data_IF_015773933555
#
_entry.id   IF_015773933555
#
_cell.length_a   1.000
_cell.length_b   1.000
_cell.length_c   1.000
_cell.angle_alpha   90.00
_cell.angle_beta   90.00
_cell.angle_gamma   90.00
#
_symmetry.space_group_name_H-M   'P 1'
#
loop_
_entity.id
_entity.type
_entity.pdbx_description
1 polymer ?
#
# COMPACT_ATOMS: atom_id res chain seq x y z
N UNK A 1 2.98 15.48 -19.87
CA UNK A 1 2.93 14.72 -20.88
C UNK A 1 4.01 13.53 -21.16
N UNK A 2 3.55 12.49 -20.44
CA UNK A 2 4.38 11.07 -20.14
C UNK A 2 4.87 10.95 -21.58
N UNK A 3 6.33 10.72 -22.10
CA UNK A 3 7.02 10.24 -23.19
C UNK A 3 6.80 8.40 -22.21
N UNK A 4 6.29 7.43 -23.20
CA UNK A 4 6.53 6.20 -23.35
C UNK A 4 7.62 5.21 -22.27
N UNK A 5 6.84 4.69 -21.19
CA UNK A 5 7.43 3.60 -20.26
C UNK A 5 6.36 3.46 -20.15
N UNK A 6 6.13 1.87 -19.28
CA UNK A 6 5.13 1.05 -18.54
C UNK A 6 5.27 2.18 -17.16
N UNK A 7 4.40 2.23 -16.49
CA UNK A 7 4.10 2.88 -15.28
C UNK A 7 5.38 2.34 -14.34
N UNK A 8 4.99 0.46 -14.48
CA UNK A 8 6.23 -0.15 -13.90
C UNK A 8 7.53 -0.49 -13.70
N UNK A 9 7.91 -0.01 -15.03
CA UNK A 9 9.54 0.77 -15.85
C UNK A 9 9.81 1.65 -15.15
N UNK A 10 9.26 2.94 -15.23
CA UNK A 10 9.38 3.96 -14.47
C UNK A 10 9.57 4.19 -12.99
N UNK A 11 8.70 2.81 -12.56
CA UNK A 11 9.15 2.66 -10.95
C UNK A 11 10.42 1.57 -10.16
N UNK A 12 10.58 0.59 -11.70
CA UNK A 12 11.76 -0.08 -11.26
C UNK A 12 13.18 0.01 -11.95
N UNK A 13 13.07 1.17 -12.59
CA UNK A 13 14.00 2.11 -13.24
C UNK A 13 14.70 3.41 -12.92
N UNK A 14 13.37 3.73 -12.59
CA UNK A 14 13.50 5.36 -11.87
C UNK A 14 13.79 5.62 -10.62
N UNK A 15 12.59 5.10 -10.44
CA UNK A 15 12.19 5.89 -8.74
C UNK A 15 12.69 4.68 -7.86
N UNK A 16 12.42 3.55 -8.00
CA UNK A 16 12.66 2.53 -6.96
C UNK A 16 13.75 1.46 -7.90
N UNK A 17 14.89 1.95 -8.18
CA UNK A 17 15.68 0.65 -9.09
C UNK A 17 16.23 -0.21 -8.03
N UNK A 18 16.24 -1.69 -8.94
CA UNK A 18 16.52 -2.56 -8.35
C UNK A 18 18.14 -2.56 -7.75
N UNK A 19 18.99 -2.00 -8.22
CA UNK A 19 20.31 -1.99 -7.54
C UNK A 19 20.30 -0.96 -5.94
N UNK A 20 19.28 -0.73 -5.90
CA UNK A 20 19.06 0.13 -4.68
C UNK A 20 18.22 -0.63 -3.45
N UNK A 21 17.46 -2.37 -4.03
CA UNK A 21 16.44 -2.96 -3.58
C UNK A 21 17.39 -3.10 -1.90
N UNK A 22 18.59 -3.68 -1.98
CA UNK A 22 19.40 -3.76 -0.78
C UNK A 22 19.38 -2.88 0.25
N UNK A 23 19.55 -1.91 0.11
CA UNK A 23 19.22 -0.15 0.76
C UNK A 23 17.77 0.08 1.16
N UNK A 24 17.13 -0.63 0.71
CA UNK A 24 15.26 -0.05 0.85
C UNK A 24 15.20 -1.48 2.26
N UNK A 25 15.49 -2.48 2.10
CA UNK A 25 15.68 -3.74 3.03
C UNK A 25 16.77 -3.50 4.05
N UNK A 26 17.28 -2.78 3.84
CA UNK A 26 18.36 -2.39 5.30
C UNK A 26 17.01 -1.14 5.88
N UNK A 27 17.32 -0.60 4.97
CA UNK A 27 16.10 0.90 5.81
C UNK A 27 14.99 0.55 6.44
N UNK A 28 14.09 -0.52 5.86
CA UNK A 28 13.00 -1.50 6.44
C UNK A 28 13.69 -2.43 7.37
N UNK A 29 14.33 -2.81 8.04
CA UNK A 29 14.86 -3.44 8.95
C UNK A 29 15.33 -2.53 10.51
N UNK A 30 16.04 -1.47 9.91
CA UNK A 30 16.63 -0.34 10.65
C UNK A 30 15.19 0.38 11.32
N UNK A 31 14.28 0.44 11.06
CA UNK A 31 12.79 1.15 11.31
C UNK A 31 12.11 0.20 12.12
N UNK A 32 12.38 -1.05 11.93
CA UNK A 32 11.48 -2.33 12.69
C UNK A 32 12.30 -2.51 14.17
N UNK A 33 14.00 -2.49 13.96
CA UNK A 33 14.74 -2.72 14.77
C UNK A 33 15.60 -1.86 15.80
N UNK A 34 15.61 -0.63 15.09
CA UNK A 34 15.97 0.70 15.55
C UNK A 34 17.42 0.49 14.76
N UNK A 35 18.26 2.14 14.61
CA UNK A 35 19.64 2.16 14.25
C UNK A 35 20.37 1.25 14.95
N UNK A 36 21.10 0.31 14.85
CA UNK A 36 22.49 0.38 15.51
C UNK A 36 22.36 -1.22 16.56
N UNK A 37 20.99 -1.84 16.76
CA UNK A 37 20.32 -2.60 17.69
C UNK A 37 21.00 -4.17 16.82
N UNK A 38 22.38 -4.19 16.06
CA UNK A 38 22.59 -5.66 16.23
C UNK A 38 22.75 -6.26 17.44
N UNK A 39 22.44 -6.79 18.17
CA UNK A 39 21.80 -7.51 18.55
C UNK A 39 22.90 -8.77 18.55
N UNK A 40 24.37 -9.17 18.79
CA UNK A 40 24.91 -10.36 18.22
C UNK A 40 25.34 -11.12 17.23
N UNK A 41 24.66 -10.71 15.99
CA UNK A 41 24.33 -11.42 14.69
C UNK A 41 24.06 -10.46 13.97
N UNK A 42 24.89 -9.65 13.09
CA UNK A 42 24.66 -8.98 11.89
C UNK A 42 23.77 -9.58 10.83
N UNK A 43 22.47 -9.18 10.66
CA UNK A 43 21.61 -9.93 9.67
C UNK A 43 22.09 -9.61 8.61
N UNK A 44 22.71 -9.71 7.39
CA UNK A 44 22.80 -9.31 6.30
C UNK A 44 21.43 -9.20 5.47
N UNK A 45 21.36 -8.38 4.69
CA UNK A 45 19.75 -8.52 3.98
C UNK A 45 19.76 -9.55 2.99
N UNK A 46 20.43 -10.42 3.09
CA UNK A 46 20.19 -11.82 2.19
C UNK A 46 20.20 -12.76 3.62
N UNK A 47 19.80 -12.55 4.59
CA UNK A 47 19.24 -13.56 5.70
C UNK A 47 18.38 -13.87 5.91
N UNK A 48 17.95 -15.39 5.58
CA UNK A 48 16.67 -15.88 5.49
C UNK A 48 15.74 -15.54 6.39
N UNK A 49 16.13 -15.41 7.75
CA UNK A 49 15.55 -14.63 8.87
C UNK A 49 14.70 -13.48 9.04
N UNK A 50 14.90 -12.50 8.02
CA UNK A 50 14.48 -11.42 7.78
C UNK A 50 13.35 -11.55 6.81
N UNK A 51 13.09 -12.84 6.39
CA UNK A 51 11.82 -13.14 5.62
C UNK A 51 10.91 -12.93 6.66
N UNK A 52 10.43 -12.70 7.59
CA UNK A 52 9.38 -12.05 8.32
C UNK A 52 9.85 -10.39 9.11
N UNK A 53 10.92 -9.63 8.02
CA UNK A 53 10.80 -8.02 8.08
C UNK A 53 10.39 -7.23 6.46
N UNK A 54 10.05 -6.39 6.82
CA UNK A 54 9.80 -5.48 5.60
C UNK A 54 10.66 -6.27 4.31
N UNK A 55 9.09 -6.91 3.28
CA UNK A 55 9.51 -6.78 1.87
C UNK A 55 8.81 -6.03 1.20
N UNK A 56 9.17 -5.84 -0.25
CA UNK A 56 8.43 -4.76 -1.16
C UNK A 56 6.90 -5.79 -1.95
N UNK A 57 5.87 -5.85 -1.78
CA UNK A 57 4.68 -6.21 -2.59
C UNK A 57 5.02 -5.99 -4.04
N UNK A 58 4.89 -7.16 -5.03
CA UNK A 58 5.42 -6.98 -6.34
C UNK A 58 3.89 -5.88 -6.99
N UNK A 59 4.30 -5.47 -8.05
CA UNK A 59 3.53 -4.51 -8.47
C UNK A 59 2.26 -5.03 -9.65
N UNK A 60 2.75 -6.26 -10.13
CA UNK A 60 1.70 -7.00 -10.76
C UNK A 60 0.64 -7.57 -9.89
N UNK A 61 1.03 -8.19 -8.82
CA UNK A 61 -0.02 -8.36 -7.76
C UNK A 61 -1.07 -7.14 -7.48
N UNK A 62 -0.01 -6.38 -7.22
CA UNK A 62 -0.97 -5.23 -6.51
C UNK A 62 -2.28 -4.32 -7.49
N UNK A 63 -1.69 -4.76 -8.70
CA UNK A 63 -2.80 -4.46 -10.29
C UNK A 63 -3.74 -5.25 -9.89
N UNK A 64 -3.51 -6.35 -9.99
CA UNK A 64 -4.49 -7.59 -10.22
C UNK A 64 -6.09 -7.36 -8.68
N UNK A 65 -5.11 -7.24 -7.82
CA UNK A 65 -5.83 -7.16 -6.33
C UNK A 65 -6.67 -5.44 -6.44
N UNK A 66 -5.56 -4.64 -7.02
CA UNK A 66 -6.59 -3.40 -7.23
C UNK A 66 -7.56 -3.18 -8.57
N UNK A 67 -7.77 -4.31 -9.41
CA UNK A 67 -8.60 -3.67 -10.03
C UNK A 67 -9.45 -4.82 -9.78
N UNK A 68 -9.33 -6.13 -9.09
CA UNK A 68 -10.91 -6.41 -8.22
C UNK A 68 -11.33 -5.48 -7.66
N UNK A 69 -10.77 -4.49 -6.30
CA UNK A 69 -11.30 -3.67 -5.37
C UNK A 69 -11.86 -2.27 -6.05
N UNK A 70 -11.39 -2.16 -7.30
CA UNK A 70 -12.07 -1.07 -8.06
C UNK A 70 -13.25 -1.91 -8.66
N UNK A 71 -13.70 -2.57 -9.12
CA UNK A 71 -14.36 -3.68 -10.02
C UNK A 71 -15.68 -3.80 -8.32
N UNK A 72 -15.46 -3.98 -7.25
CA UNK A 72 -16.11 -3.94 -6.28
C UNK A 72 -16.84 -3.04 -5.56
N UNK A 73 -15.95 -2.05 -5.69
CA UNK A 73 -16.20 -0.39 -4.91
C UNK A 73 -17.20 0.38 -6.16
N UNK A 74 -17.06 0.02 -7.70
CA UNK A 74 -17.34 0.81 -8.88
C UNK A 74 -19.02 0.14 -8.84
N UNK A 75 -19.44 -1.33 -8.76
CA UNK A 75 -20.70 -2.30 -8.58
C UNK A 75 -21.24 -1.99 -7.10
N UNK A 76 -20.83 -1.55 -6.00
CA UNK A 76 -21.37 -1.53 -4.69
C UNK A 76 -21.81 0.09 -4.98
N UNK A 77 -20.67 1.07 -4.76
CA UNK A 77 -21.28 2.66 -5.03
C UNK A 77 -21.92 3.40 -6.30
N UNK A 78 -21.83 2.61 -7.31
CA UNK A 78 -22.31 3.08 -8.28
C UNK A 78 -21.67 4.42 -8.78
N UNK A 79 -19.87 4.33 -8.55
CA UNK A 79 -19.09 5.65 -8.80
C UNK A 79 -17.81 4.97 -8.94
N UNK A 80 -17.41 5.32 -9.67
CA UNK A 80 -16.13 5.13 -9.77
C UNK A 80 -14.95 5.61 -8.57
N UNK A 81 -13.96 4.96 -7.98
CA UNK A 81 -13.08 4.94 -6.63
C UNK A 81 -11.99 6.19 -7.03
N UNK A 82 -12.39 7.67 -6.16
CA UNK A 82 -11.12 8.35 -6.46
C UNK A 82 -10.23 8.70 -5.42
N UNK A 83 -10.15 8.22 -4.40
CA UNK A 83 -8.57 7.80 -3.45
C UNK A 83 -8.68 6.64 -3.10
N UNK A 84 -7.59 6.41 -3.35
CA UNK A 84 -6.68 5.15 -2.91
C UNK A 84 -5.09 5.65 -1.24
N UNK A 85 -5.36 4.78 -0.70
CA UNK A 85 -4.71 5.03 0.54
C UNK A 85 -4.08 3.51 0.30
N UNK A 86 -2.63 3.70 0.37
CA UNK A 86 -1.86 2.70 1.21
C UNK A 86 -1.26 2.59 3.03
N UNK A 87 -1.73 1.60 3.45
CA UNK A 87 -1.47 1.72 5.23
C UNK A 87 -0.17 1.17 5.55
N UNK A 88 0.37 1.54 6.05
CA UNK A 88 2.04 1.12 6.15
C UNK A 88 3.51 0.37 4.59
N UNK A 89 3.15 2.06 4.00
CA UNK A 89 3.39 2.69 2.68
C UNK A 89 4.87 2.01 2.79
N UNK A 90 5.76 1.88 3.97
CA UNK A 90 6.93 2.01 3.85
C UNK A 90 7.68 2.92 2.92
N UNK A 91 8.28 2.76 1.87
CA UNK A 91 9.52 3.20 1.13
C UNK A 91 8.41 4.12 0.35
N UNK A 92 7.25 3.73 0.08
CA UNK A 92 6.28 4.33 -0.69
C UNK A 92 6.15 3.70 -2.17
N UNK A 93 6.77 3.07 -2.64
CA UNK A 93 6.83 1.99 -3.79
C UNK A 93 5.37 1.92 -4.21
N UNK A 94 3.97 1.38 -3.70
CA UNK A 94 2.85 1.14 -4.15
C UNK A 94 2.19 2.51 -4.04
N UNK A 95 2.33 3.04 -3.51
CA UNK A 95 1.23 4.50 -3.44
C UNK A 95 1.87 5.07 -4.77
N UNK A 96 3.36 5.47 -5.27
CA UNK A 96 3.79 5.78 -6.39
C UNK A 96 3.24 5.21 -8.13
N UNK A 97 3.39 3.91 -7.46
CA UNK A 97 3.21 3.10 -8.50
C UNK A 97 1.55 3.49 -9.41
N UNK A 98 0.64 3.34 -8.33
CA UNK A 98 -0.76 3.54 -7.98
C UNK A 98 -1.08 4.49 -8.86
N UNK A 99 -0.67 5.51 -8.42
CA UNK A 99 -0.58 7.03 -8.65
C UNK A 99 -0.15 7.34 -10.08
N UNK A 100 0.76 6.36 -10.64
CA UNK A 100 1.57 6.58 -12.35
C UNK A 100 0.29 5.63 -13.08
N UNK A 101 0.20 4.69 -12.38
CA UNK A 101 -1.06 3.58 -13.16
C UNK A 101 -2.36 3.74 -13.51
N UNK A 102 -3.12 5.27 -12.43
CA UNK A 102 -3.97 5.75 -12.15
C UNK A 102 -3.91 6.49 -13.71
N UNK A 103 -3.06 7.25 -14.50
CA UNK A 103 -2.80 8.03 -15.12
C UNK A 103 -2.82 7.30 -16.59
N UNK A 104 -2.12 5.96 -16.76
CA UNK A 104 -2.25 4.91 -17.96
C UNK A 104 -3.38 4.83 -18.50
N UNK A 105 -4.29 4.16 -17.10
CA UNK A 105 -5.60 3.42 -17.54
C UNK A 105 -6.84 4.02 -18.22
N UNK A 106 -6.66 5.53 -18.51
CA UNK A 106 -7.80 5.85 -18.93
C UNK A 106 -7.43 7.43 -19.67
N UNK A 107 -8.55 7.87 -20.61
CA UNK A 107 -8.19 9.42 -20.60
C UNK A 107 -8.81 10.52 -19.51
N UNK A 108 -9.04 9.30 -18.55
CA UNK A 108 -9.82 10.27 -17.40
C UNK A 108 -9.06 9.27 -16.41
N UNK A 109 -8.22 10.46 -15.40
CA UNK A 109 -7.30 9.75 -14.08
C UNK A 109 -8.69 8.65 -13.32
N UNK A 110 -7.97 7.20 -12.88
CA UNK A 110 -8.55 6.85 -12.15
C UNK A 110 -8.58 7.25 -10.66
N UNK A 111 -7.56 7.68 -10.69
CA UNK A 111 -7.72 8.40 -8.87
C UNK A 111 -7.33 10.12 -8.87
N UNK A 112 -8.24 10.88 -8.10
CA UNK A 112 -7.98 12.00 -7.42
C UNK A 112 -6.61 12.09 -6.41
N UNK A 113 -6.75 11.26 -5.83
CA UNK A 113 -5.56 11.16 -4.28
C UNK A 113 -4.91 9.59 -4.26
N UNK A 114 -3.89 9.96 -3.82
CA UNK A 114 -3.76 8.84 -3.81
C UNK A 114 -2.35 8.89 -1.87
N UNK A 115 -2.95 8.00 -1.10
CA UNK A 115 -1.84 8.43 0.10
C UNK A 115 -0.82 7.46 0.92
N UNK A 116 -0.11 7.26 0.40
CA UNK A 116 1.18 6.78 1.85
C UNK A 116 0.82 7.32 3.44
N UNK A 117 0.63 6.31 3.80
CA UNK A 117 0.52 6.35 5.50
C UNK A 117 1.69 5.12 6.02
N UNK A 118 2.39 6.03 6.75
CA UNK A 118 4.09 5.89 7.09
C UNK A 118 4.06 5.98 8.77
N UNK A 119 4.67 5.21 9.57
CA UNK A 119 5.13 5.26 10.44
C UNK A 119 6.61 5.92 11.22
N UNK A 120 7.13 4.90 10.40
CA UNK A 120 8.41 4.98 10.24
C UNK A 120 9.27 6.16 9.33
N UNK A 121 10.07 7.58 10.24
CA UNK A 121 10.76 8.39 9.94
C UNK A 121 11.31 7.53 8.74
N UNK A 122 12.66 6.90 9.02
CA UNK A 122 13.14 6.48 7.88
C UNK A 122 12.44 5.77 6.68
N UNK A 123 11.71 5.03 6.40
CA UNK A 123 10.98 5.13 5.77
C UNK A 123 10.21 6.00 4.74
N UNK A 124 9.69 6.91 5.70
CA UNK A 124 8.96 7.80 4.93
C UNK A 124 9.64 9.41 4.24
N UNK A 125 10.95 9.13 5.03
CA UNK A 125 12.18 10.50 4.31
C UNK A 125 12.59 9.71 2.70
N UNK A 126 12.87 8.48 2.60
CA UNK A 126 12.69 7.65 1.51
C UNK A 126 11.86 7.64 0.51
N UNK A 127 10.62 7.88 1.21
CA UNK A 127 9.17 7.80 -0.02
C UNK A 127 9.28 9.44 -0.53
N UNK A 128 9.52 10.59 0.31
CA UNK A 128 9.78 12.15 -0.17
C UNK A 128 10.85 12.00 -0.89
N UNK A 129 12.39 11.66 -0.78
CA UNK A 129 13.21 11.51 -1.62
C UNK A 129 12.70 10.94 -3.06
N UNK A 130 12.41 9.86 -3.02
CA UNK A 130 11.66 9.69 -4.44
C UNK A 130 10.84 10.47 -4.76
N UNK A 131 9.79 11.42 -4.16
CA UNK A 131 9.13 12.31 -4.65
C UNK A 131 9.90 13.23 -5.47
N UNK A 132 10.78 13.92 -5.10
CA UNK A 132 12.25 14.37 -5.46
C UNK A 132 12.63 14.14 -6.81
N UNK A 133 12.80 12.79 -6.33
CA UNK A 133 13.74 11.93 -7.71
C UNK A 133 12.81 12.32 -8.98
N UNK A 134 11.31 12.18 -8.40
CA UNK A 134 10.57 11.84 -9.57
C UNK A 134 9.99 13.10 -10.23
N UNK A 135 10.24 14.52 -9.82
CA UNK A 135 10.16 15.64 -10.49
C UNK A 135 11.40 15.99 -10.56
N UNK A 136 12.28 15.97 -10.52
CA UNK A 136 13.58 16.47 -11.38
C UNK A 136 14.07 15.32 -12.77
N UNK A 137 13.13 14.31 -12.58
CA UNK A 137 13.02 13.54 -13.76
C UNK A 137 12.11 13.82 -14.90
N UNK A 138 11.22 14.78 -14.12
CA UNK A 138 9.87 15.43 -14.96
C UNK A 138 8.96 13.76 -14.81
N UNK A 139 8.92 12.95 -14.24
CA UNK A 139 7.96 12.39 -14.17
C UNK A 139 6.87 12.72 -13.23
N UNK A 140 7.09 13.46 -12.26
CA UNK A 140 5.95 14.20 -11.09
C UNK A 140 6.18 15.87 -11.62
N UNK A 141 5.40 16.71 -10.95
CA UNK A 141 5.25 17.80 -11.14
C UNK A 141 4.69 18.49 -9.77
N UNK A 142 5.44 19.59 -9.25
CA UNK A 142 4.44 20.19 -8.31
C UNK A 142 3.32 21.00 -8.51
N UNK A 143 2.04 20.91 -7.80
CA UNK A 143 0.87 21.59 -7.58
C UNK A 143 1.37 23.26 -8.31
N UNK A 144 0.93 23.32 -9.83
CA UNK A 144 1.29 24.58 -9.75
C UNK A 144 -0.30 25.19 -10.42
N UNK A 145 -1.00 24.58 -10.98
CA UNK A 145 -2.25 25.30 -10.75
C UNK A 145 -3.57 24.57 -10.40
N UNK A 146 -4.88 25.25 -10.28
CA UNK A 146 -5.99 24.45 -9.57
C UNK A 146 -6.49 23.58 -10.76
N UNK A 147 -6.42 23.51 -12.08
CA UNK A 147 -7.54 22.79 -12.65
C UNK A 147 -6.76 21.81 -13.56
N UNK A 148 -5.48 21.61 -12.73
CA UNK A 148 -4.86 20.60 -13.52
C UNK A 148 -5.99 18.78 -13.18
N UNK A 149 -5.79 18.41 -13.71
CA UNK A 149 -6.91 17.09 -13.70
C UNK A 149 -5.56 15.58 -13.11
N UNK A 150 -4.62 15.72 -12.70
CA UNK A 150 -3.59 15.08 -12.46
C UNK A 150 -4.00 14.21 -11.21
N UNK A 151 -3.23 13.15 -11.01
CA UNK A 151 -3.60 12.53 -9.35
C UNK A 151 -2.54 13.24 -8.58
N UNK A 152 -3.21 13.59 -7.34
CA UNK A 152 -2.30 14.26 -6.37
C UNK A 152 -1.99 12.94 -5.34
N UNK A 153 -0.66 13.40 -5.00
CA UNK A 153 0.30 12.18 -4.33
C UNK A 153 0.82 12.43 -2.86
N UNK A 154 0.24 12.17 -2.06
CA UNK A 154 0.62 12.78 -0.13
C UNK A 154 1.16 11.43 0.98
N UNK A 155 2.07 11.44 0.93
CA UNK A 155 3.16 11.09 2.27
C UNK A 155 2.75 11.48 3.45
N UNK A 156 1.93 10.55 4.73
CA UNK A 156 2.06 11.18 6.09
C UNK A 156 3.06 10.45 6.56
N UNK A 157 3.80 11.33 7.88
CA UNK A 157 4.46 10.56 8.79
C UNK A 157 3.51 10.52 10.37
N UNK A 158 2.98 9.11 10.30
CA UNK A 158 1.85 9.08 11.68
C UNK A 158 1.34 7.99 11.68
N UNK A 159 1.11 7.58 12.66
CA UNK A 159 0.74 5.81 13.10
C UNK A 159 -0.84 6.55 12.41
N UNK A 160 -1.33 5.05 12.19
CA UNK A 160 -2.53 4.99 11.87
C UNK A 160 -3.88 5.09 12.37
N UNK A 161 -3.62 5.18 13.60
CA UNK A 161 -4.48 5.41 14.88
C UNK A 161 -4.88 7.28 15.01
N UNK A 162 -3.82 8.13 14.49
CA UNK A 162 -4.03 9.72 13.95
C UNK A 162 -4.93 9.83 12.48
N UNK A 163 -4.49 8.87 11.87
CA UNK A 163 -5.01 9.08 10.22
C UNK A 163 -6.07 9.48 10.17
N UNK A 164 -7.31 9.41 11.17
CA UNK A 164 -8.28 9.04 10.54
C UNK A 164 -9.67 10.31 9.83
N UNK A 165 -8.51 11.50 9.87
CA UNK A 165 -9.13 12.05 8.59
C UNK A 165 -8.70 12.26 7.08
N UNK A 166 -7.47 11.15 6.83
CA UNK A 166 -7.11 10.55 5.76
C UNK A 166 -8.01 9.45 5.75
N UNK A 167 -8.26 8.72 6.11
CA UNK A 167 -8.66 7.64 6.07
C UNK A 167 -10.66 7.54 6.26
N UNK A 168 -10.98 8.12 6.87
CA UNK A 168 -12.45 8.84 5.96
C UNK A 168 -12.50 9.30 5.16
N UNK A 169 -11.67 9.74 4.23
CA UNK A 169 -11.73 9.97 2.82
C UNK A 169 -11.98 8.64 1.73
N UNK A 170 -11.02 7.63 2.24
CA UNK A 170 -10.67 6.44 1.49
C UNK A 170 -11.96 6.11 0.60
N UNK A 171 -11.76 5.44 -0.69
CA UNK A 171 -12.45 4.46 -1.03
C UNK A 171 -12.09 3.28 -1.19
N UNK A 172 -10.89 3.39 -1.60
CA UNK A 172 -10.25 2.23 -1.05
C UNK A 172 -9.02 2.11 -0.40
N UNK A 173 -8.48 1.27 0.50
CA UNK A 173 -7.01 1.22 1.08
C UNK A 173 -6.76 -0.61 0.48
N UNK A 174 -5.33 0.10 0.43
CA UNK A 174 -4.30 -1.19 0.61
C UNK A 174 -3.54 -1.15 1.78
N UNK A 175 -3.09 -3.12 2.27
CA UNK A 175 -2.41 -2.77 3.80
C UNK A 175 -1.69 -4.15 2.87
N UNK A 176 -0.48 -3.92 3.03
CA UNK A 176 0.61 -4.80 2.80
C UNK A 176 0.47 -5.92 4.54
N UNK A 177 -0.28 -6.34 4.88
CA UNK A 177 -0.64 -6.84 6.10
C UNK A 177 0.46 -7.98 6.69
N UNK A 178 1.15 -8.62 5.81
CA UNK A 178 1.79 -9.81 6.51
C UNK A 178 2.30 -10.26 7.76
N UNK A 179 2.88 -8.63 7.98
CA UNK A 179 3.43 -8.74 9.35
C UNK A 179 2.78 -8.04 10.44
N UNK A 180 1.16 -7.59 9.97
CA UNK A 180 0.49 -7.32 11.28
C UNK A 180 -0.30 -8.24 12.28
N UNK A 181 -0.20 -7.79 13.56
CA UNK A 181 -0.37 -9.38 13.94
C UNK A 181 -2.11 -9.91 14.31
N UNK A 182 -2.01 -10.66 14.46
CA UNK A 182 -3.36 -12.11 14.02
C UNK A 182 -4.30 -12.22 15.74
N UNK A 183 -4.94 -12.69 15.65
CA UNK A 183 -6.34 -13.31 16.80
C UNK A 183 -5.76 -15.02 16.24
N UNK A 184 -5.30 -15.16 15.00
CA UNK A 184 -5.20 -16.70 15.18
C UNK A 184 -6.24 -16.70 13.95
N UNK A 185 -5.99 -18.53 13.23
CA UNK A 185 -7.00 -18.75 12.16
C UNK A 185 -8.45 -18.84 12.26
N UNK A 186 -9.62 -18.26 11.63
CA UNK A 186 -10.94 -18.62 11.38
C UNK A 186 -11.30 -19.42 10.31
N UNK A 187 -11.87 -20.79 10.41
CA UNK A 187 -11.97 -21.50 9.94
C UNK A 187 -13.29 -20.91 8.82
N UNK A 188 -14.23 -20.25 9.10
CA UNK A 188 -15.29 -19.64 8.52
C UNK A 188 -15.34 -18.94 7.21
N UNK A 189 -13.84 -18.02 7.62
CA UNK A 189 -13.29 -17.28 6.40
C UNK A 189 -12.34 -17.51 5.85
N UNK A 190 -11.60 -18.80 6.04
CA UNK A 190 -11.06 -19.38 5.62
C UNK A 190 -9.33 -18.76 5.73
N UNK A 191 -9.27 -18.02 6.74
CA UNK A 191 -8.04 -16.98 6.69
C UNK A 191 -7.45 -16.93 8.19
N UNK A 192 -6.37 -16.37 8.50
CA UNK A 192 -6.11 -15.97 9.71
C UNK A 192 -6.44 -14.49 9.38
N UNK A 193 -6.89 -14.11 10.85
CA UNK A 193 -7.22 -12.83 11.24
C UNK A 193 -6.94 -11.60 11.98
N UNK A 194 -6.84 -10.91 11.21
CA UNK A 194 -6.23 -9.43 12.20
C UNK A 194 -6.15 -9.49 13.29
N UNK A 195 -5.23 -9.04 14.50
CA UNK A 195 -6.00 -8.28 15.79
C UNK A 195 -7.25 -7.29 15.52
N UNK A 196 -7.93 -7.46 16.78
CA UNK A 196 -9.39 -6.11 16.60
C UNK A 196 -9.14 -4.85 16.50
N UNK A 197 -7.97 -4.49 16.78
CA UNK A 197 -7.23 -3.03 16.93
C UNK A 197 -6.98 -2.55 15.14
N UNK A 198 -7.07 -2.81 14.55
CA UNK A 198 -6.49 -3.15 13.23
C UNK A 198 -8.15 -2.97 12.72
N UNK A 199 -8.89 -3.90 12.77
CA UNK A 199 -10.14 -4.37 12.30
C UNK A 199 -11.14 -3.02 12.68
N UNK A 200 -10.62 -2.29 13.96
CA UNK A 200 -12.04 -1.76 14.86
C UNK A 200 -11.34 -0.07 13.88
N UNK A 201 -10.09 -0.05 13.85
CA UNK A 201 -9.32 1.03 13.67
C UNK A 201 -10.10 1.66 12.39
N UNK A 202 -9.69 0.81 11.50
CA UNK A 202 -10.97 1.10 9.91
C UNK A 202 -12.04 0.99 10.30
N UNK A 203 -12.56 0.33 10.53
CA UNK A 203 -14.22 0.37 10.92
C UNK A 203 -14.84 1.98 11.52
N UNK A 204 -13.97 2.20 12.27
CA UNK A 204 -14.34 3.32 13.07
C UNK A 204 -13.70 4.81 12.08
N UNK A 205 -13.17 4.40 11.18
CA UNK A 205 -12.25 5.46 10.20
C UNK A 205 -12.97 5.90 8.82
N UNK A 206 -13.45 4.46 8.30
CA UNK A 206 -13.85 4.59 7.27
C UNK A 206 -15.41 4.59 6.36
N UNK A 207 -15.59 4.87 5.90
CA UNK A 207 -17.15 5.43 5.26
C UNK A 207 -17.81 4.01 4.90
N UNK A 208 -19.06 4.05 4.76
CA UNK A 208 -19.33 2.33 4.52
C UNK A 208 -19.47 2.69 3.14
N UNK A 209 -19.41 1.41 2.39
CA UNK A 209 -18.85 1.21 1.12
C UNK A 209 -17.45 1.71 0.66
N UNK A 210 -16.46 1.62 1.86
CA UNK A 210 -14.92 1.35 1.58
C UNK A 210 -14.85 0.08 1.56
N UNK A 211 -13.72 0.22 0.28
CA UNK A 211 -12.96 -1.45 0.17
C UNK A 211 -11.59 -1.28 0.49
N UNK A 212 -11.18 -2.67 1.70
CA UNK A 212 -10.17 -2.82 2.08
C UNK A 212 -9.31 -3.81 1.56
N UNK A 213 -8.45 -4.03 0.93
CA UNK A 213 -7.19 -5.04 0.45
C UNK A 213 -6.28 -5.47 1.52
N UNK A 214 -6.62 -6.36 2.05
CA UNK A 214 -5.47 -7.26 3.27
C UNK A 214 -4.88 -8.15 2.42
N UNK A 215 -3.74 -8.47 2.79
CA UNK A 215 -2.59 -9.72 2.20
C UNK A 215 -2.38 -10.73 3.81
N UNK A 216 -2.71 -11.68 3.37
CA UNK A 216 -2.70 -13.00 3.99
C UNK A 216 -3.20 -13.08 5.41
N UNK A 217 -3.62 -12.15 5.59
CA UNK A 217 -5.05 -11.98 7.10
C UNK A 217 -6.21 -10.88 6.24
N UNK A 218 -6.86 -11.54 7.19
CA UNK A 218 -8.48 -10.79 6.72
C UNK A 218 -8.68 -9.87 7.91
N UNK A 219 -9.27 -8.83 7.65
CA UNK A 219 -10.32 -8.14 8.67
C UNK A 219 -11.26 -8.64 9.45
N UNK A 220 -11.35 -8.34 10.28
CA UNK A 220 -12.44 -9.50 11.49
C UNK A 220 -14.13 -8.66 11.18
N UNK A 221 -14.57 -9.56 10.81
CA UNK A 221 -16.12 -9.92 10.53
C UNK A 221 -16.91 -8.81 11.59
N UNK A 222 -16.62 -9.32 12.72
CA UNK A 222 -17.73 -8.70 13.85
C UNK A 222 -17.43 -7.51 13.88
N UNK A 223 -16.28 -6.42 13.40
CA UNK A 223 -16.07 -5.12 13.44
C UNK A 223 -16.66 -5.13 11.98
N UNK A 224 -17.96 -5.51 11.68
CA UNK A 224 -18.99 -5.19 10.25
C UNK A 224 -17.78 -5.10 8.98
N UNK A 225 -17.32 -5.88 8.81
CA UNK A 225 -16.39 -5.83 7.35
C UNK A 225 -16.96 -6.92 6.81
N UNK A 226 -17.16 -7.36 5.53
CA UNK A 226 -17.74 -8.25 4.61
C UNK A 226 -16.63 -8.68 3.89
N UNK A 227 -16.40 -9.60 3.39
CA UNK A 227 -15.31 -10.67 2.76
C UNK A 227 -15.96 -11.14 1.41
N UNK A 228 -15.89 -10.00 0.41
CA UNK A 228 -16.14 -10.04 -1.17
C UNK A 228 -15.54 -11.64 -1.95
N UNK A 229 -14.34 -11.05 -1.89
CA UNK A 229 -13.22 -11.61 -2.43
C UNK A 229 -11.94 -12.59 -1.96
N UNK A 230 -11.40 -13.24 -2.63
CA UNK A 230 -10.24 -13.55 -2.00
C UNK A 230 -9.36 -14.19 -3.78
N UNK A 231 -7.97 -13.47 -3.70
CA UNK A 231 -7.05 -14.17 -4.63
C UNK A 231 -6.21 -14.23 -4.27
N UNK A 232 -5.75 -15.54 -5.01
CA UNK A 232 -4.26 -15.81 -4.88
C UNK A 232 -3.50 -15.10 -5.35
N UNK A 233 -2.26 -14.42 -5.09
CA UNK A 233 -1.28 -13.90 -6.11
C UNK A 233 -0.08 -14.18 -6.08
N UNK A 234 1.17 -13.79 -7.37
CA UNK A 234 2.28 -14.27 -6.88
C UNK A 234 2.76 -13.19 -5.73
N UNK A 235 4.03 -13.76 -4.60
CA UNK A 235 4.87 -13.00 -4.01
C UNK A 235 6.44 -13.55 -3.99
N UNK A 236 6.61 -13.61 -4.48
CA UNK A 236 8.09 -13.82 -4.72
C UNK A 236 9.24 -13.97 -3.01
N UNK A 237 8.10 -13.01 -2.12
CA UNK A 237 8.85 -12.97 -0.90
C UNK A 237 8.28 -14.15 0.28
N UNK A 238 7.63 -14.63 -0.10
CA UNK A 238 6.68 -15.38 0.61
C UNK A 238 5.83 -16.11 0.23
N UNK A 239 6.35 -17.35 -1.40
CA UNK A 239 6.28 -18.16 -1.74
C UNK A 239 4.27 -18.40 -1.97
N UNK A 240 3.93 -16.64 -2.52
CA UNK A 240 2.83 -16.35 -2.68
C UNK A 240 2.21 -15.65 -1.82
N UNK A 241 1.09 -14.54 -1.78
CA UNK A 241 0.23 -14.50 -1.22
C UNK A 241 -1.13 -13.84 -1.55
N UNK A 242 -2.10 -14.16 -0.75
CA UNK A 242 -3.36 -14.15 -0.90
C UNK A 242 -3.98 -12.38 -0.26
N UNK A 243 -4.56 -12.18 -1.36
CA UNK A 243 -5.61 -10.41 -0.97
C UNK A 243 -7.30 -11.02 -0.92
N UNK A 244 -7.60 -10.42 0.83
CA UNK A 244 -8.55 -10.84 1.23
C UNK A 244 -9.16 -9.29 0.92
N UNK A 245 -10.35 -9.36 0.18
CA UNK A 245 -11.10 -8.04 -0.56
C UNK A 245 -12.53 -8.21 0.08
N UNK A 246 -12.48 -6.81 0.98
CA UNK A 246 -13.63 -6.59 1.91
C UNK A 246 -14.26 -5.17 1.99
N UNK A 247 -15.46 -5.49 2.33
CA UNK A 247 -15.94 -4.00 2.37
C UNK A 247 -16.72 -3.56 3.34
N UNK A 248 -17.02 -2.02 3.97
CA UNK A 248 -17.70 -1.63 4.83
C UNK A 248 -19.50 -1.95 5.00
N UNK A 249 -19.66 -2.38 5.96
CA UNK A 249 -21.14 -2.36 6.01
C UNK A 249 -21.85 -1.97 7.22
#
# INVERSE_FOLDING_TARGET
MLKVGESKDIINTILYPENEYKLRMKIGRDAQFGEGQSSGTALEADDPRLALTYHEFPLESLDELLSLAITLYETTNGRKPLNLIDLGSGCGRLVLSAALKGQELNSQNQWDQVHGIEISDLMHDYAIEMIGRGIESNILQTKKDQFDSSTEVYFHNLPAQEAKHILSKADIIFCYSTVFDTVGFNTDLGALVLVEEWSELLADSCKLGTVVVTTDRALNPVNGWVLKNRLDVENPSLLGSTGYISIRQ
#
